data_IF_410651442163
#
_entry.id   IF_410651442163
#
_cell.length_a   1.000
_cell.length_b   1.000
_cell.length_c   1.000
_cell.angle_alpha   90.00
_cell.angle_beta   90.00
_cell.angle_gamma   90.00
#
_symmetry.space_group_name_H-M   'P 1'
#
loop_
_entity.id
_entity.type
_entity.pdbx_description
1 polymer ?
#
# COMPACT_ATOMS: atom_id res chain seq x y z
N UNK A 1 -4.21 0.06 -5.84
CA UNK A 1 -3.82 -1.03 -4.86
C UNK A 1 -4.73 -0.66 -3.77
N UNK A 2 -4.97 0.31 -2.78
CA UNK A 2 -6.75 0.66 -1.88
C UNK A 2 -7.66 0.51 -2.55
N UNK A 3 -8.08 0.97 -3.81
CA UNK A 3 -9.40 0.92 -4.11
C UNK A 3 -9.97 -0.38 -4.39
N UNK A 4 -9.06 -1.71 -4.51
CA UNK A 4 -9.23 -2.89 -5.05
C UNK A 4 -9.42 -3.59 -3.34
N UNK A 5 -9.22 -3.14 -2.02
CA UNK A 5 -9.18 -3.75 -0.88
C UNK A 5 -10.92 -3.87 -0.97
N UNK A 6 -11.09 -4.92 -0.31
CA UNK A 6 -12.85 -5.84 0.09
C UNK A 6 -12.61 -4.25 1.42
N UNK A 7 -14.24 -4.26 1.14
CA UNK A 7 -14.36 -2.83 2.29
C UNK A 7 -14.32 -1.73 2.03
N UNK A 8 -13.16 -1.73 1.05
CA UNK A 8 -12.92 0.32 1.56
C UNK A 8 -14.07 1.20 1.26
N UNK A 9 -14.71 0.88 0.04
CA UNK A 9 -15.97 1.25 -0.41
C UNK A 9 -17.21 1.93 1.39
N UNK A 10 -17.15 0.34 1.54
CA UNK A 10 -17.81 0.94 3.33
C UNK A 10 -17.24 1.25 4.15
N UNK A 11 -16.18 1.73 4.10
CA UNK A 11 -15.24 2.36 5.13
C UNK A 11 -15.31 3.68 4.50
N UNK A 12 -15.03 4.37 3.65
CA UNK A 12 -15.38 5.42 2.87
C UNK A 12 -16.86 6.18 3.26
N UNK A 13 -17.75 5.52 3.11
CA UNK A 13 -19.26 5.82 3.37
C UNK A 13 -19.81 5.76 4.74
N UNK A 14 -18.63 4.83 5.55
CA UNK A 14 -18.94 5.02 7.05
C UNK A 14 -18.07 6.36 7.54
N UNK A 15 -17.30 6.25 7.52
CA UNK A 15 -16.54 7.58 7.46
C UNK A 15 -17.37 9.45 6.82
N UNK A 16 -17.85 9.14 5.99
CA UNK A 16 -18.40 10.06 5.01
C UNK A 16 -19.73 10.33 6.20
N UNK A 17 -20.02 9.33 6.47
CA UNK A 17 -21.32 9.71 7.58
C UNK A 17 -21.31 9.76 9.02
N UNK A 18 -20.57 9.44 9.50
CA UNK A 18 -19.59 9.83 10.73
C UNK A 18 -19.38 11.62 10.44
N UNK A 19 -19.07 12.13 9.41
CA UNK A 19 -18.77 13.45 9.30
C UNK A 19 -19.94 14.51 10.04
N UNK A 20 -20.15 15.07 10.86
CA UNK A 20 -21.51 15.98 11.23
C UNK A 20 -19.99 17.49 10.65
N UNK A 21 -20.74 18.35 10.02
CA UNK A 21 -20.37 19.32 9.53
C UNK A 21 -21.48 20.28 9.09
N UNK A 22 -21.52 21.58 9.64
CA UNK A 22 -22.38 22.94 9.49
C UNK A 22 -22.22 23.54 8.77
N UNK A 23 -22.33 24.93 7.76
CA UNK A 23 -22.35 25.76 7.33
C UNK A 23 -22.83 25.91 5.46
N UNK A 24 -22.29 26.25 4.98
CA UNK A 24 -23.00 26.19 3.41
C UNK A 24 -21.99 24.72 3.11
N UNK A 25 -22.51 24.39 1.42
CA UNK A 25 -22.49 22.80 0.95
C UNK A 25 -20.80 23.05 0.52
N UNK A 26 -20.63 24.11 0.41
CA UNK A 26 -18.87 24.67 -0.25
C UNK A 26 -18.00 24.07 0.64
N UNK A 27 -18.50 24.89 1.96
CA UNK A 27 -17.76 24.63 3.45
C UNK A 27 -17.67 23.42 3.76
N UNK A 28 -18.71 23.04 3.98
CA UNK A 28 -19.45 21.21 4.20
C UNK A 28 -18.66 20.44 3.80
N UNK A 29 -18.33 20.64 2.26
CA UNK A 29 -17.43 19.27 1.53
C UNK A 29 -16.33 19.60 1.56
N UNK A 30 -15.37 21.07 2.07
CA UNK A 30 -13.88 21.34 2.15
C UNK A 30 -13.86 20.44 3.44
N UNK A 31 -14.03 20.39 4.39
CA UNK A 31 -14.32 19.77 5.97
C UNK A 31 -14.75 18.88 5.54
N UNK A 32 -15.15 17.89 5.19
CA UNK A 32 -15.45 16.37 5.01
C UNK A 32 -14.29 15.72 4.26
N UNK A 33 -13.94 16.11 3.28
CA UNK A 33 -12.65 16.30 2.41
C UNK A 33 -11.18 16.32 3.18
N UNK A 34 -10.98 17.44 3.80
CA UNK A 34 -9.96 17.65 5.04
C UNK A 34 -9.75 16.60 5.76
N UNK A 35 -11.09 15.70 6.06
CA UNK A 35 -10.89 15.26 7.80
C UNK A 35 -11.16 13.51 6.74
N UNK A 36 -11.64 13.36 5.81
CA UNK A 36 -11.17 11.93 4.79
C UNK A 36 -10.27 11.52 4.69
N UNK A 37 -9.11 12.78 4.23
CA UNK A 37 -8.06 12.39 4.04
C UNK A 37 -7.18 12.39 4.88
N UNK A 38 -7.24 12.50 6.30
CA UNK A 38 -6.78 12.30 7.48
C UNK A 38 -6.83 10.89 7.75
N UNK A 39 -8.43 10.55 7.73
CA UNK A 39 -8.42 8.93 8.54
C UNK A 39 -7.88 8.22 7.18
N UNK A 40 -7.97 8.39 5.87
CA UNK A 40 -7.50 7.25 5.01
C UNK A 40 -5.83 7.88 5.10
N UNK A 41 -5.22 8.79 5.60
CA UNK A 41 -3.93 8.58 6.03
C UNK A 41 -3.21 7.35 7.39
N UNK A 42 -3.94 7.17 8.47
CA UNK A 42 -3.93 6.62 9.39
C UNK A 42 -4.45 5.37 8.79
N UNK A 43 -5.97 5.24 8.14
CA UNK A 43 -6.06 3.64 7.80
C UNK A 43 -5.00 3.07 6.81
N UNK A 44 -3.87 4.22 5.46
CA UNK A 44 -3.03 3.66 4.59
C UNK A 44 -2.01 3.35 5.53
N UNK A 45 -2.00 3.22 6.35
CA UNK A 45 -0.43 3.35 7.61
C UNK A 45 -0.87 1.82 8.34
N UNK A 46 -1.84 1.71 8.91
CA UNK A 46 -2.57 0.00 9.61
C UNK A 46 -2.55 -0.91 8.69
N UNK A 47 -3.25 -0.70 7.39
CA UNK A 47 -3.40 -1.55 6.56
C UNK A 47 -2.01 -2.37 5.67
N UNK A 48 -1.13 -0.69 5.49
CA UNK A 48 -0.37 -0.79 4.15
C UNK A 48 1.40 -0.38 5.09
N UNK A 49 1.64 -0.17 6.22
CA UNK A 49 2.55 0.39 6.58
C UNK A 49 3.11 1.37 6.33
N UNK A 50 4.26 1.55 6.10
CA UNK A 50 4.98 2.60 5.17
C UNK A 50 5.71 1.92 3.35
N UNK A 51 4.65 2.12 2.61
CA UNK A 51 4.29 1.72 1.16
C UNK A 51 5.91 1.89 0.63
N UNK A 52 6.04 3.02 0.68
CA UNK A 52 7.52 3.79 0.14
C UNK A 52 8.77 2.96 0.58
N UNK A 53 8.83 2.67 1.95
CA UNK A 53 9.80 1.87 2.01
C UNK A 53 9.21 0.51 2.01
N UNK A 54 8.10 -0.07 2.22
CA UNK A 54 8.16 -1.39 1.69
C UNK A 54 8.18 -1.85 0.43
N UNK A 55 8.47 -0.84 -0.73
CA UNK A 55 8.44 -0.86 -1.89
C UNK A 55 9.88 -0.91 -2.39
N UNK A 56 10.54 0.00 -1.61
CA UNK A 56 12.37 0.21 -1.51
C UNK A 56 12.88 -1.05 -0.84
N UNK A 57 12.14 -1.57 -0.18
CA UNK A 57 12.64 -2.65 0.78
C UNK A 57 12.93 -3.85 -0.48
N UNK A 58 11.69 -4.10 -1.06
CA UNK A 58 11.71 -5.41 -1.73
C UNK A 58 12.44 -4.85 -3.15
N UNK A 59 12.65 -4.02 -3.38
CA UNK A 59 13.32 -3.98 -5.05
C UNK A 59 14.90 -4.09 -4.35
N UNK A 60 15.65 -3.59 -3.40
CA UNK A 60 16.87 -3.98 -2.66
C UNK A 60 16.70 -5.46 -2.93
N UNK A 61 15.47 -6.36 -2.36
CA UNK A 61 15.82 -7.78 -2.32
C UNK A 61 15.67 -8.52 -3.95
N UNK A 62 15.04 -7.89 -4.80
CA UNK A 62 15.06 -8.37 -6.03
C UNK A 62 16.37 -7.90 -6.76
N UNK A 63 16.89 -6.73 -6.60
CA UNK A 63 18.58 -6.69 -6.95
C UNK A 63 19.29 -7.51 -6.48
N UNK A 64 19.13 -8.16 -5.35
CA UNK A 64 20.39 -8.67 -5.08
C UNK A 64 20.25 -10.27 -5.22
N UNK A 65 19.16 -10.81 -5.77
CA UNK A 65 18.77 -12.08 -5.78
C UNK A 65 19.67 -11.78 -7.90
N UNK A 66 19.28 -10.77 -8.13
CA UNK A 66 19.45 -10.61 -10.01
C UNK A 66 20.95 -10.85 -9.74
N UNK A 67 21.45 -10.33 -8.92
CA UNK A 67 23.25 -9.52 -8.98
C UNK A 67 23.52 -11.06 -8.69
N UNK A 68 23.28 -11.84 -7.29
CA UNK A 68 23.79 -13.42 -6.93
C UNK A 68 23.54 -14.42 -8.34
N UNK A 69 22.46 -14.27 -8.97
CA UNK A 69 22.17 -15.29 -10.27
C UNK A 69 23.36 -15.12 -11.10
N UNK A 70 23.59 -13.97 -11.38
CA UNK A 70 24.64 -13.25 -12.42
C UNK A 70 26.11 -14.34 -12.13
N UNK A 71 26.15 -13.92 -10.73
CA UNK A 71 27.59 -14.40 -10.40
C UNK A 71 27.78 -15.91 -10.05
N UNK A 72 26.97 -16.50 -9.92
CA UNK A 72 26.82 -17.74 -9.21
C UNK A 72 25.31 -18.52 -9.59
N UNK A 73 25.43 -19.52 -9.83
CA UNK A 73 23.67 -20.46 -9.71
C UNK A 73 23.09 -20.67 -8.62
N UNK A 74 22.02 -20.32 -8.52
CA UNK A 74 21.20 -20.54 -7.16
C UNK A 74 21.12 -21.83 -7.02
N UNK A 75 21.65 -22.17 -5.57
CA UNK A 75 20.53 -23.94 -5.20
C UNK A 75 18.69 -23.42 -5.24
N UNK A 76 18.91 -24.55 -4.89
CA UNK A 76 17.35 -24.49 -5.00
C UNK A 76 16.82 -23.85 -3.50
N UNK A 77 17.36 -23.72 -2.41
CA UNK A 77 17.36 -23.35 -1.34
C UNK A 77 17.11 -21.54 -1.81
N UNK A 78 17.72 -20.84 -2.38
CA UNK A 78 18.68 -19.67 -2.81
C UNK A 78 17.31 -19.15 -3.75
N UNK A 79 16.86 -19.98 -4.81
CA UNK A 79 15.22 -20.39 -5.80
C UNK A 79 14.35 -20.06 -5.39
N UNK A 80 13.94 -20.49 -4.00
CA UNK A 80 12.75 -20.40 -3.12
C UNK A 80 13.00 -19.01 -2.75
N UNK A 81 13.92 -18.88 -2.06
CA UNK A 81 13.83 -17.57 -1.32
C UNK A 81 13.79 -16.17 -2.36
N UNK A 82 13.88 -16.63 -3.49
CA UNK A 82 14.31 -15.60 -4.27
C UNK A 82 12.78 -15.09 -4.86
N UNK A 83 12.23 -16.60 -5.16
CA UNK A 83 10.94 -16.42 -5.10
C UNK A 83 9.62 -16.37 -4.38
N UNK A 84 10.07 -16.45 -3.13
CA UNK A 84 9.42 -15.57 -2.19
C UNK A 84 9.33 -14.39 -2.17
N UNK A 85 11.03 -13.86 -2.81
CA UNK A 85 11.09 -12.06 -2.50
C UNK A 85 10.18 -11.61 -3.43
N UNK A 86 9.72 -12.17 -4.88
CA UNK A 86 9.15 -11.88 -6.20
C UNK A 86 7.69 -11.55 -5.36
N UNK A 87 7.80 -12.47 -4.95
CA UNK A 87 5.83 -12.39 -4.17
C UNK A 87 5.61 -11.72 -3.24
N UNK A 88 6.75 -11.44 -2.13
CA UNK A 88 6.50 -9.96 -1.60
C UNK A 88 6.58 -8.66 -2.10
N UNK A 89 7.57 -8.80 -3.23
CA UNK A 89 7.77 -7.62 -4.24
C UNK A 89 6.20 -7.12 -4.92
N UNK A 90 5.62 -8.18 -5.84
CA UNK A 90 4.30 -8.60 -6.41
C UNK A 90 3.36 -7.58 -5.61
N UNK A 91 3.12 -7.88 -4.42
CA UNK A 91 2.27 -7.89 -3.34
C UNK A 91 2.13 -5.96 -2.81
N UNK A 92 3.94 -5.65 -3.21
CA UNK A 92 3.58 -4.06 -3.30
C UNK A 92 3.90 -3.20 -4.90
N UNK A 93 3.68 -4.40 -5.56
CA UNK A 93 4.19 -3.82 -7.13
C UNK A 93 2.87 -3.38 -8.19
N UNK A 94 2.23 -3.51 -7.48
CA UNK A 94 0.95 -3.23 -8.50
C UNK A 94 0.18 -1.28 -7.95
N UNK A 95 1.40 -1.12 -8.94
CA UNK A 95 0.89 0.48 -9.32
C UNK A 95 2.29 1.34 -10.17
N UNK A 96 1.69 0.72 -11.97
CA UNK A 96 2.73 0.84 -13.06
C UNK A 96 1.69 0.81 -13.88
#
# INVERSE_FOLDING_TARGET
>A
MWLKVDGFKDLIRELCTSYVVSGSSSHCLVVKLKALKKDLKVWNKEVFGNVSFNKAKSLRHISFWDFKERVSSLSNVEAEARRVALEKYKKWGFNG
#
